data_IF_599119718835
#
_entry.id   IF_599119718835
#
_cell.length_a   1.000
_cell.length_b   1.000
_cell.length_c   1.000
_cell.angle_alpha   90.00
_cell.angle_beta   90.00
_cell.angle_gamma   90.00
#
_symmetry.space_group_name_H-M   'P 1'
#
loop_
_entity.id
_entity.type
_entity.pdbx_description
1 polymer ?
#
# COMPACT_ATOMS: atom_id res chain seq x y z
N UNK A 1 16.63 10.21 -12.01
CA UNK A 1 15.95 9.68 -12.75
C UNK A 1 14.69 10.53 -13.01
N UNK A 2 14.44 10.34 -14.50
CA UNK A 2 13.11 10.68 -15.07
C UNK A 2 11.87 10.85 -14.48
N UNK A 3 11.17 11.63 -14.09
CA UNK A 3 9.65 11.60 -13.42
C UNK A 3 9.15 10.68 -13.98
N UNK A 4 9.03 9.31 -12.82
CA UNK A 4 8.43 8.22 -12.98
C UNK A 4 6.92 8.15 -14.24
N UNK A 5 6.70 7.34 -14.93
CA UNK A 5 5.08 7.71 -15.61
C UNK A 5 4.08 6.93 -14.55
N UNK A 6 3.27 7.65 -14.65
CA UNK A 6 1.52 7.18 -13.79
C UNK A 6 1.66 5.86 -13.32
N UNK A 7 1.68 5.59 -12.40
CA UNK A 7 1.26 4.64 -12.00
C UNK A 7 0.03 3.85 -12.37
N UNK A 8 -0.08 2.33 -13.01
CA UNK A 8 -0.79 2.15 -13.70
C UNK A 8 -1.96 2.16 -12.65
N UNK A 9 -3.39 2.32 -13.77
CA UNK A 9 -4.46 2.86 -12.91
C UNK A 9 -5.32 1.86 -12.14
N UNK A 10 -4.95 0.30 -12.10
CA UNK A 10 -4.98 -0.36 -10.93
C UNK A 10 -4.27 -0.42 -9.84
N UNK A 11 -3.37 0.13 -9.74
CA UNK A 11 -2.43 -0.13 -8.28
C UNK A 11 -3.13 0.51 -7.13
N UNK A 12 -3.59 1.74 -7.41
CA UNK A 12 -4.14 2.24 -6.10
C UNK A 12 -5.12 1.50 -5.79
N UNK A 13 -5.82 0.76 -5.98
CA UNK A 13 -7.33 -0.23 -5.96
C UNK A 13 -6.68 -1.43 -5.09
N UNK A 14 -5.49 -1.96 -5.87
CA UNK A 14 -4.90 -2.86 -5.62
C UNK A 14 -4.25 -2.82 -3.82
N UNK A 15 -3.40 -1.61 -3.81
CA UNK A 15 -2.84 -1.21 -2.67
C UNK A 15 -3.93 -1.06 -1.83
N UNK A 16 -4.89 -0.73 -1.77
CA UNK A 16 -5.91 0.01 -0.95
C UNK A 16 -6.52 -1.70 -0.51
N UNK A 17 -7.24 -2.62 -1.27
CA UNK A 17 -7.68 -3.60 -1.23
C UNK A 17 -6.47 -4.49 0.00
N UNK A 18 -5.50 -4.85 -0.22
CA UNK A 18 -4.41 -5.25 0.24
C UNK A 18 -4.30 -4.25 1.65
N UNK A 19 -3.90 -3.68 1.99
CA UNK A 19 -4.14 -2.82 2.78
C UNK A 19 -4.77 -2.80 3.91
N UNK A 20 -6.20 -2.68 3.94
CA UNK A 20 -7.67 -3.41 4.11
C UNK A 20 -7.23 -5.09 4.81
N UNK A 21 -7.13 -5.47 3.96
CA UNK A 21 -6.70 -7.11 4.46
C UNK A 21 -5.74 -6.77 5.31
N UNK A 22 -4.66 -6.10 5.57
CA UNK A 22 -3.85 -6.23 6.47
C UNK A 22 -3.64 -5.62 7.48
N UNK A 23 -4.72 -4.81 7.73
CA UNK A 23 -5.36 -4.40 8.86
C UNK A 23 -4.79 -2.19 8.90
N UNK A 24 -4.84 -2.13 8.03
CA UNK A 24 -4.72 -0.79 7.90
C UNK A 24 -6.66 0.21 7.75
N UNK A 25 -6.79 0.71 8.24
CA UNK A 25 -8.19 1.94 8.42
C UNK A 25 -8.33 2.26 7.26
N UNK A 26 -8.41 1.56 6.17
CA UNK A 26 -8.25 2.28 4.80
C UNK A 26 -9.36 3.34 4.35
N UNK A 27 -10.61 2.70 5.67
CA UNK A 27 -11.62 3.94 5.06
C UNK A 27 -11.94 4.90 5.67
N UNK A 28 -11.12 4.94 6.68
CA UNK A 28 -11.00 6.24 7.83
C UNK A 28 -10.09 7.20 7.71
N UNK A 29 -9.12 6.71 6.75
CA UNK A 29 -8.26 7.41 6.53
C UNK A 29 -7.62 7.69 4.94
N UNK A 30 -6.40 8.69 4.58
CA UNK A 30 -6.33 9.47 3.51
C UNK A 30 -5.12 7.92 2.59
N UNK A 31 -5.63 8.02 1.56
CA UNK A 31 -4.39 6.85 1.05
C UNK A 31 -2.81 6.99 1.14
N UNK A 32 -2.62 8.23 0.97
CA UNK A 32 -1.43 8.53 1.40
C UNK A 32 -0.72 8.51 2.74
N UNK A 33 -1.74 8.71 3.76
CA UNK A 33 -1.45 8.84 4.87
C UNK A 33 -1.31 7.04 5.25
N UNK A 34 -1.58 6.08 5.03
CA UNK A 34 -1.84 4.20 4.59
C UNK A 34 -0.30 4.64 4.15
N UNK A 35 0.05 5.10 2.83
CA UNK A 35 0.99 4.31 2.12
C UNK A 35 2.27 5.27 3.04
N UNK A 36 1.84 5.88 3.37
CA UNK A 36 3.09 6.81 4.27
C UNK A 36 3.20 5.76 5.62
N UNK A 37 2.61 5.18 6.51
CA UNK A 37 2.65 4.76 7.56
C UNK A 37 2.83 3.01 7.03
N UNK A 38 2.55 2.33 5.88
CA UNK A 38 2.95 1.12 5.31
C UNK A 38 4.78 1.32 5.21
N UNK A 39 4.85 2.52 4.44
CA UNK A 39 6.40 2.92 4.11
C UNK A 39 7.33 2.70 5.44
N UNK A 40 6.78 3.44 6.00
CA UNK A 40 7.51 3.75 7.54
C UNK A 40 8.26 1.95 8.24
N UNK A 41 7.24 1.20 7.68
CA UNK A 41 7.57 -0.24 8.35
C UNK A 41 8.26 -0.89 7.65
N UNK A 42 7.97 -0.99 6.01
CA UNK A 42 8.56 -2.07 5.60
C UNK A 42 9.65 -1.22 4.21
N UNK A 43 9.54 0.02 4.04
CA UNK A 43 10.26 0.69 3.11
C UNK A 43 10.64 1.94 3.66
N UNK A 44 11.20 2.10 4.59
CA UNK A 44 11.24 3.50 5.16
C UNK A 44 12.19 4.62 4.37
N UNK A 45 12.75 4.14 3.28
CA UNK A 45 13.32 5.36 2.15
C UNK A 45 12.84 5.15 1.04
N UNK A 46 11.83 4.99 0.64
CA UNK A 46 10.63 5.32 -0.53
C UNK A 46 10.20 6.52 -0.10
N UNK A 47 10.65 7.05 -1.35
CA UNK A 47 9.88 8.36 -1.71
C UNK A 47 9.02 8.54 -3.19
N UNK A 48 8.43 9.78 -3.10
CA UNK A 48 6.99 10.24 -3.83
C UNK A 48 5.83 9.33 -3.95
N UNK A 49 5.17 9.31 -5.29
CA UNK A 49 3.94 8.55 -5.63
C UNK A 49 3.82 6.92 -5.21
N UNK A 50 3.07 6.26 -5.34
CA UNK A 50 2.80 5.18 -5.14
C UNK A 50 3.88 4.11 -6.01
N UNK A 51 4.69 3.01 -5.61
CA UNK A 51 5.44 2.06 -6.48
C UNK A 51 5.03 0.40 -7.12
N UNK A 52 5.13 0.55 -7.83
CA UNK A 52 5.57 -1.28 -8.16
C UNK A 52 5.37 -1.94 -7.01
N UNK A 53 6.81 -1.41 -5.94
CA UNK A 53 7.35 -2.35 -4.91
C UNK A 53 6.34 -2.13 -3.53
N UNK A 54 5.79 -1.12 -3.62
CA UNK A 54 4.83 -1.22 -2.60
C UNK A 54 3.75 -1.92 -2.54
N UNK A 55 3.10 -2.22 -3.70
CA UNK A 55 1.74 -3.16 -3.83
C UNK A 55 2.21 -4.42 -4.18
N UNK A 56 3.11 -4.72 -4.57
CA UNK A 56 3.64 -6.03 -4.23
C UNK A 56 3.85 -6.59 -3.20
N UNK A 57 4.49 -6.17 -2.11
CA UNK A 57 5.24 -6.00 -1.20
C UNK A 57 3.68 -6.18 0.11
N UNK A 58 2.34 -5.34 0.15
CA UNK A 58 1.67 -5.33 0.78
C UNK A 58 0.67 -6.19 -0.02
N UNK A 59 0.41 -7.04 -0.95
CA UNK A 59 -0.12 -7.81 -1.52
C UNK A 59 0.24 -9.18 -1.42
N UNK A 60 1.93 -9.24 -1.03
CA UNK A 60 2.18 -10.82 -0.13
C UNK A 60 2.19 -10.54 1.12
N UNK A 61 2.48 -9.86 1.66
CA UNK A 61 2.26 -9.38 3.27
C UNK A 61 0.60 -9.78 3.67
N UNK A 62 -0.60 -9.31 3.08
CA UNK A 62 -1.62 -9.14 3.33
C UNK A 62 -2.35 -10.87 2.99
N UNK A 63 -1.40 -11.60 1.97
CA UNK A 63 -2.11 -12.54 1.28
C UNK A 63 -0.83 -13.83 2.51
N UNK A 64 -0.20 -13.57 3.20
CA UNK A 64 0.27 -14.68 4.47
C UNK A 64 0.21 -14.40 5.79
N UNK A 65 -0.11 -13.17 5.86
CA UNK A 65 -0.41 -12.91 7.55
C UNK A 65 -1.63 -11.45 7.46
N UNK A 66 -2.50 -11.96 7.08
CA UNK A 66 -4.04 -10.67 7.20
C UNK A 66 -4.31 -10.66 8.84
N UNK A 67 -4.61 -8.98 8.55
CA UNK A 67 -4.73 -8.49 9.96
C UNK A 67 -6.08 -9.27 10.61
N UNK A 68 -6.28 -9.11 11.67
CA UNK A 68 -7.77 -9.56 12.30
C UNK A 68 -8.85 -8.98 11.32
N UNK A 69 -9.73 -10.06 11.30
CA UNK A 69 -10.55 -9.72 9.98
C UNK A 69 -11.24 -8.48 10.26
N UNK A 70 -11.10 -7.47 9.31
CA UNK A 70 -12.03 -6.38 9.26
C UNK A 70 -13.40 -6.75 8.35
N UNK A 71 -13.95 -7.54 8.25
CA UNK A 71 -15.19 -8.25 7.85
C UNK A 71 -16.44 -7.68 7.78
#
# INVERSE_FOLDING_TARGET
APAGAAPPAAWPARFHRAARRFGYPVDHVPAEAVLAAFRMRFRPWARGGLQAADVAMIEGLAARWPGPGMD
#
